data_IF_607415681351
#
_entry.id   IF_607415681351
#
_cell.length_a   1.000
_cell.length_b   1.000
_cell.length_c   1.000
_cell.angle_alpha   90.00
_cell.angle_beta   90.00
_cell.angle_gamma   90.00
#
_symmetry.space_group_name_H-M   'P 1'
#
loop_
_entity.id
_entity.type
_entity.pdbx_description
1 polymer ?
#
# COMPACT_ATOMS: atom_id res chain seq x y z
N UNK A 1 -5.98 8.16 21.86
CA UNK A 1 -6.54 7.63 20.23
C UNK A 1 -5.79 7.08 19.82
N UNK A 2 -5.38 5.91 19.36
CA UNK A 2 -4.46 5.57 18.71
C UNK A 2 -4.77 5.90 17.18
N UNK A 3 -4.71 6.71 16.31
CA UNK A 3 -5.28 6.81 15.13
C UNK A 3 -3.78 6.17 14.26
N UNK A 4 -4.71 4.76 13.22
CA UNK A 4 -3.48 4.21 12.34
C UNK A 4 -2.80 4.56 11.51
N UNK A 5 -1.47 4.65 11.82
CA UNK A 5 -0.70 4.50 11.08
C UNK A 5 -0.91 4.11 9.64
N UNK A 6 0.40 4.91 8.07
CA UNK A 6 0.05 4.23 6.85
C UNK A 6 0.46 2.61 7.17
N UNK A 7 1.19 2.50 7.70
CA UNK A 7 1.35 1.02 8.00
C UNK A 7 0.97 0.48 8.39
N UNK A 8 -0.16 0.50 9.77
CA UNK A 8 -1.27 -0.12 10.14
C UNK A 8 -2.44 -0.23 9.09
N UNK A 9 -2.62 0.48 8.17
CA UNK A 9 -3.56 0.82 7.14
C UNK A 9 -3.30 -0.28 6.10
N UNK A 10 -1.91 -0.40 5.83
CA UNK A 10 -1.76 -1.01 4.88
C UNK A 10 -1.62 -2.80 5.55
N UNK A 11 -0.72 -3.24 6.65
CA UNK A 11 -1.14 -4.28 7.03
C UNK A 11 -2.16 -4.76 6.93
N UNK A 12 -3.37 -4.16 7.17
CA UNK A 12 -4.85 -4.39 7.29
C UNK A 12 -5.13 -4.79 5.89
N UNK A 13 -4.92 -4.34 5.08
CA UNK A 13 -5.15 -4.49 3.55
C UNK A 13 -4.63 -5.58 2.86
N UNK A 14 -3.67 -5.75 3.33
CA UNK A 14 -2.69 -6.94 2.76
C UNK A 14 -3.68 -7.79 3.79
N UNK A 15 -4.10 -8.22 4.70
CA UNK A 15 -3.97 -9.34 5.59
C UNK A 15 -5.71 -9.52 4.91
N UNK A 16 -6.68 -8.77 4.71
CA UNK A 16 -7.68 -8.83 4.40
C UNK A 16 -7.55 -9.08 2.51
N UNK A 17 -6.68 -8.91 1.90
CA UNK A 17 -6.53 -9.40 0.92
C UNK A 17 -6.32 -10.88 0.55
N UNK A 18 -5.04 -10.88 1.86
CA UNK A 18 -4.92 -13.03 1.37
C UNK A 18 -5.98 -13.60 1.83
N UNK A 19 -6.95 -12.98 3.14
CA UNK A 19 -8.17 -13.88 3.19
C UNK A 19 -8.88 -13.89 1.86
N UNK A 20 -9.35 -12.71 0.92
CA UNK A 20 -9.47 -13.34 0.18
C UNK A 20 -9.47 -14.51 -1.13
N UNK A 21 -7.89 -14.24 -1.16
CA UNK A 21 -7.05 -15.06 -2.22
C UNK A 21 -7.15 -16.48 -1.37
N UNK A 22 -7.06 -16.35 -0.46
CA UNK A 22 -7.50 -17.74 0.43
C UNK A 22 -8.93 -18.47 -0.15
N UNK A 23 -9.71 -17.94 -0.17
CA UNK A 23 -10.98 -18.32 -0.27
C UNK A 23 -11.36 -18.84 -1.34
N UNK A 24 -10.61 -17.32 -2.52
CA UNK A 24 -10.90 -18.00 -4.01
C UNK A 24 -10.42 -19.80 -4.35
N UNK A 25 -8.74 -19.45 -3.56
CA UNK A 25 -8.52 -20.56 -3.31
C UNK A 25 -8.94 -22.11 -3.24
N UNK A 26 -9.70 -22.13 -2.35
CA UNK A 26 -10.49 -22.83 -2.48
C UNK A 26 -11.10 -24.11 -3.23
N UNK A 27 -11.65 -23.25 -4.55
CA UNK A 27 -12.63 -23.66 -5.76
C UNK A 27 -13.77 -23.97 -5.39
N UNK A 28 -14.62 -23.87 -3.93
CA UNK A 28 -15.94 -24.48 -3.66
C UNK A 28 -17.15 -23.39 -3.89
N UNK A 29 -17.20 -22.26 -4.55
CA UNK A 29 -17.06 -21.03 -4.05
C UNK A 29 -18.34 -21.30 -5.13
N UNK A 30 -19.63 -20.81 -5.27
CA UNK A 30 -20.67 -20.19 -6.47
C UNK A 30 -19.84 -19.18 -7.12
N UNK A 31 -20.30 -19.51 -8.64
CA UNK A 31 -19.75 -18.20 -9.12
C UNK A 31 -20.05 -16.89 -9.33
N UNK A 32 -21.37 -16.91 -8.70
CA UNK A 32 -21.91 -15.58 -8.04
C UNK A 32 -20.46 -14.57 -6.96
N UNK A 33 -20.53 -15.40 -5.71
CA UNK A 33 -19.82 -15.68 -4.72
C UNK A 33 -18.23 -15.27 -4.89
N UNK A 34 -17.43 -16.12 -6.05
CA UNK A 34 -16.30 -16.16 -6.89
C UNK A 34 -16.03 -14.89 -7.68
N UNK A 35 -16.86 -14.18 -8.01
CA UNK A 35 -17.20 -12.69 -8.58
C UNK A 35 -17.18 -11.51 -8.06
N UNK A 36 -17.98 -11.87 -6.71
CA UNK A 36 -17.50 -10.94 -5.96
C UNK A 36 -16.58 -11.47 -5.06
N UNK A 37 -15.64 -12.02 -4.87
CA UNK A 37 -14.22 -12.07 -3.79
C UNK A 37 -13.53 -11.59 -4.97
N UNK A 38 -13.54 -11.84 -6.41
CA UNK A 38 -12.59 -10.94 -7.18
C UNK A 38 -12.21 -9.90 -7.48
N UNK A 39 -13.57 -9.29 -7.54
CA UNK A 39 -14.34 -7.79 -7.57
C UNK A 39 -13.20 -6.90 -6.11
N UNK A 40 -13.84 -7.57 -4.64
CA UNK A 40 -12.83 -7.35 -3.65
C UNK A 40 -11.48 -7.12 -4.01
N UNK A 41 -10.75 -8.28 -4.01
CA UNK A 41 -9.74 -8.54 -4.26
C UNK A 41 -8.70 -7.82 -5.26
N UNK A 42 -9.39 -7.10 -6.20
CA UNK A 42 -8.80 -6.05 -7.02
C UNK A 42 -8.72 -5.12 -6.33
N UNK A 43 -10.10 -4.31 -5.75
CA UNK A 43 -10.04 -3.39 -5.44
C UNK A 43 -8.65 -3.19 -3.88
N UNK A 44 -8.84 -4.03 -2.99
CA UNK A 44 -7.98 -4.48 -2.01
C UNK A 44 -6.33 -4.41 -2.75
N UNK A 45 -5.77 -4.94 -3.40
CA UNK A 45 -5.00 -4.91 -4.33
C UNK A 45 -4.27 -3.03 -4.96
N UNK A 46 -5.65 -2.57 -5.47
CA UNK A 46 -4.96 -1.50 -5.74
C UNK A 46 -4.78 -0.42 -4.80
N UNK A 47 -5.80 -1.16 -3.15
CA UNK A 47 -5.38 -0.30 -2.51
C UNK A 47 -3.97 -0.16 -1.72
N UNK A 48 -3.59 -1.33 -1.62
CA UNK A 48 -2.32 -1.63 -0.82
C UNK A 48 -1.07 -1.14 -2.09
N UNK A 49 -1.39 -1.26 -3.25
CA UNK A 49 -0.40 -0.53 -4.43
C UNK A 49 -0.59 0.99 -4.10
N UNK A 50 -1.15 1.67 -4.49
CA UNK A 50 -1.54 2.81 -3.91
C UNK A 50 -0.74 3.53 -2.90
N UNK A 51 -1.01 2.60 -1.11
CA UNK A 51 -0.28 2.97 -0.30
C UNK A 51 1.54 2.69 -0.39
N UNK A 52 1.50 1.91 -0.98
CA UNK A 52 3.28 1.42 -1.74
C UNK A 52 3.82 3.04 -2.58
N UNK A 53 3.35 3.13 -3.64
CA UNK A 53 3.50 4.47 -4.44
C UNK A 53 3.63 5.53 -3.46
N UNK A 54 2.72 6.02 -2.62
CA UNK A 54 2.98 7.11 -1.62
C UNK A 54 4.59 6.62 -0.98
N UNK A 55 4.53 5.80 -0.34
CA UNK A 55 5.79 5.66 0.47
C UNK A 55 6.59 5.82 -0.19
N UNK A 56 6.96 4.92 -1.99
CA UNK A 56 7.91 5.50 -2.77
C UNK A 56 8.22 7.06 -3.03
N UNK A 57 7.44 7.74 -3.14
CA UNK A 57 7.28 9.03 -3.64
C UNK A 57 7.76 9.79 -2.35
N UNK A 58 7.37 9.03 -1.01
CA UNK A 58 8.17 10.41 0.23
C UNK A 58 9.65 9.37 0.29
N UNK A 59 9.95 8.83 0.19
CA UNK A 59 11.66 8.07 0.27
C UNK A 59 12.28 9.53 -0.99
N UNK A 60 11.61 9.33 -2.25
CA UNK A 60 11.96 10.02 -3.63
C UNK A 60 12.34 11.49 -3.02
N UNK A 61 11.14 11.84 -2.34
CA UNK A 61 11.25 13.55 -1.56
C UNK A 61 11.91 13.80 -0.41
N UNK A 62 12.59 12.71 0.07
CA UNK A 62 13.12 12.60 0.86
C UNK A 62 14.92 12.58 0.53
N UNK A 63 15.48 11.55 -0.73
CA UNK A 63 16.47 11.49 -0.94
C UNK A 63 16.77 12.95 -2.07
N UNK A 64 15.57 13.44 -2.60
CA UNK A 64 16.07 15.30 -3.18
C UNK A 64 16.38 16.01 -2.56
N UNK A 65 15.74 16.25 -1.23
CA UNK A 65 15.96 17.16 -0.21
C UNK A 65 17.17 16.82 0.41
N UNK A 66 17.69 15.86 0.83
CA UNK A 66 18.72 15.62 1.34
C UNK A 66 20.31 16.16 0.73
N UNK A 67 20.36 16.85 -1.01
CA UNK A 67 20.89 16.51 -2.02
C UNK A 67 20.99 18.24 -1.60
N UNK A 68 20.27 19.57 -1.00
CA UNK A 68 20.45 21.20 -1.24
C UNK A 68 20.83 21.79 0.01
N UNK A 69 21.69 20.97 0.82
CA UNK A 69 22.32 21.75 2.11
C UNK A 69 23.18 21.92 2.61
N UNK A 70 24.31 21.87 1.40
CA UNK A 70 25.71 22.00 1.61
C UNK A 70 26.54 22.95 0.88
N UNK A 71 25.64 23.53 0.11
CA UNK A 71 26.56 24.46 -0.73
C UNK A 71 26.21 25.96 -0.50
N UNK A 72 26.37 26.54 0.76
CA UNK A 72 26.18 28.04 1.13
C UNK A 72 26.58 28.65 2.40
N UNK A 73 27.97 28.32 2.86
CA UNK A 73 28.96 28.65 3.62
C UNK A 73 29.98 28.53 3.32
N UNK A 74 30.57 29.04 1.94
CA UNK A 74 32.35 29.57 2.00
C UNK A 74 32.29 30.10 0.49
N UNK A 75 31.91 31.90 1.33
CA UNK A 75 32.36 32.63 -0.06
C UNK A 75 32.71 33.99 1.19
N UNK A 76 33.90 34.06 1.29
CA UNK A 76 34.43 35.31 1.43
C UNK A 76 34.08 36.30 2.57
#
# INVERSE_FOLDING_TARGET
MNDPTPVDTYETLYMRLQEVVAQLETGELALAETLKLYEQGTLLAAECQRLLDNAELRIVQLQAGEGQGKDAETRK
#
